data_IF_657234698035
#
_entry.id   IF_657234698035
#
_cell.length_a   1.000
_cell.length_b   1.000
_cell.length_c   1.000
_cell.angle_alpha   90.00
_cell.angle_beta   90.00
_cell.angle_gamma   90.00
#
_symmetry.space_group_name_H-M   'P 1'
#
loop_
_entity.id
_entity.type
_entity.pdbx_description
1 polymer ?
#
# COMPACT_ATOMS: atom_id res chain seq x y z
N UNK A 1 29.83 14.81 14.00
CA UNK A 1 29.05 14.01 13.08
C UNK A 1 28.59 15.02 11.83
N UNK A 2 29.02 14.38 11.13
CA UNK A 2 28.51 14.92 9.89
C UNK A 2 27.47 15.70 9.65
N UNK A 3 27.36 16.76 9.45
CA UNK A 3 25.67 17.46 9.06
C UNK A 3 24.92 16.90 8.16
N UNK A 4 23.76 16.42 8.65
CA UNK A 4 23.22 15.47 7.25
C UNK A 4 22.55 16.40 6.26
N UNK A 5 22.77 16.16 5.15
CA UNK A 5 22.69 17.37 3.97
C UNK A 5 20.96 16.72 3.34
N UNK A 6 19.95 17.43 3.38
CA UNK A 6 18.62 18.02 3.19
C UNK A 6 18.50 17.19 1.54
N UNK A 7 19.75 17.97 0.54
CA UNK A 7 19.84 17.34 -0.95
C UNK A 7 20.03 15.31 -0.70
N UNK A 8 20.37 15.29 0.05
CA UNK A 8 21.06 13.53 0.07
C UNK A 8 19.66 12.45 0.51
N UNK A 9 18.94 13.15 1.62
CA UNK A 9 17.53 12.56 2.49
C UNK A 9 16.09 12.49 1.70
N UNK A 10 16.27 13.50 0.74
CA UNK A 10 15.28 13.85 -0.42
C UNK A 10 15.13 12.94 -1.36
N UNK A 11 14.21 11.64 -1.25
CA UNK A 11 14.43 10.50 -1.91
C UNK A 11 12.82 11.01 -3.17
N UNK A 12 12.17 11.71 -3.07
CA UNK A 12 11.07 11.88 -3.75
C UNK A 12 11.37 12.89 -4.99
N UNK A 13 12.68 13.26 -5.21
CA UNK A 13 13.54 13.80 -6.63
C UNK A 13 13.70 12.67 -7.36
N UNK A 14 13.65 11.46 -6.86
CA UNK A 14 14.03 10.21 -7.67
C UNK A 14 12.92 9.59 -8.69
N UNK A 15 11.79 10.20 -8.34
CA UNK A 15 10.39 9.42 -8.72
C UNK A 15 10.45 10.30 -9.84
N UNK A 16 10.09 9.27 -10.67
CA UNK A 16 9.79 10.18 -12.47
C UNK A 16 7.55 10.22 -12.63
N UNK A 17 7.15 9.96 -11.79
CA UNK A 17 6.31 10.60 -12.00
C UNK A 17 5.63 11.06 -10.56
N UNK A 18 4.69 12.27 -10.55
CA UNK A 18 3.59 12.49 -9.07
C UNK A 18 2.77 11.84 -8.51
N UNK A 19 3.07 10.46 -8.42
CA UNK A 19 2.21 9.74 -7.86
C UNK A 19 3.06 8.94 -6.82
N UNK A 20 2.39 8.82 -5.44
CA UNK A 20 2.35 7.95 -4.39
C UNK A 20 2.14 6.66 -4.42
N UNK A 21 2.78 5.42 -4.42
CA UNK A 21 2.68 4.16 -4.40
C UNK A 21 2.89 3.72 -2.67
N UNK A 22 1.67 3.45 -1.90
CA UNK A 22 1.49 3.15 -1.15
C UNK A 22 1.86 1.78 -0.56
N UNK A 23 2.46 0.97 -0.77
CA UNK A 23 2.72 -0.55 -0.30
C UNK A 23 2.13 -1.23 0.53
N UNK A 24 1.00 -1.09 1.32
CA UNK A 24 0.84 -0.76 2.80
C UNK A 24 1.48 -2.88 3.70
N UNK A 25 1.72 -2.15 4.57
CA UNK A 25 2.09 -3.53 5.29
C UNK A 25 1.09 -3.68 6.28
N UNK A 26 0.33 -5.17 6.60
CA UNK A 26 -0.50 -5.26 7.70
C UNK A 26 -0.28 -4.81 9.41
N UNK A 27 -1.01 -4.07 9.67
CA UNK A 27 -1.12 -4.18 11.30
C UNK A 27 -0.05 -3.05 12.03
N UNK A 28 0.63 -2.24 11.02
CA UNK A 28 1.46 -0.93 11.09
C UNK A 28 0.88 -0.08 11.07
N UNK A 29 -0.82 0.44 11.32
CA UNK A 29 -1.62 1.61 11.55
C UNK A 29 -1.80 2.13 10.25
N UNK A 30 -1.74 1.05 9.05
CA UNK A 30 -1.71 1.29 7.94
C UNK A 30 -3.34 1.69 7.38
N UNK A 31 -4.07 1.70 8.06
CA UNK A 31 -5.80 2.04 7.69
C UNK A 31 -6.05 3.36 7.90
N UNK A 32 -5.27 4.11 9.30
CA UNK A 32 -5.18 5.14 9.64
C UNK A 32 -4.64 6.28 8.52
N UNK A 33 -3.70 5.81 8.02
CA UNK A 33 -2.67 6.55 7.01
C UNK A 33 -3.86 6.40 5.95
N UNK A 34 -4.01 5.06 5.50
CA UNK A 34 -5.45 5.68 4.28
C UNK A 34 -6.22 6.58 4.34
N UNK A 35 -6.78 6.20 5.28
CA UNK A 35 -7.66 7.80 5.61
C UNK A 35 -7.35 8.83 5.45
N UNK A 36 -6.29 9.35 6.34
CA UNK A 36 -5.51 10.54 5.96
C UNK A 36 -5.28 10.84 4.38
N UNK A 37 -5.12 10.00 4.02
CA UNK A 37 -4.54 10.06 2.49
C UNK A 37 -6.26 10.33 1.11
N UNK A 38 -6.60 9.66 1.55
CA UNK A 38 -8.48 10.06 1.25
C UNK A 38 -8.59 11.38 1.56
N UNK A 39 -8.38 11.51 3.07
CA UNK A 39 -9.30 13.45 3.23
C UNK A 39 -8.01 14.57 2.36
N UNK A 40 -6.71 13.72 2.34
CA UNK A 40 -6.23 14.81 1.74
C UNK A 40 -5.98 14.52 0.67
N UNK A 41 -6.88 13.89 -0.43
CA UNK A 41 -6.93 14.07 -1.47
C UNK A 41 -7.98 14.61 -2.15
N UNK A 42 -9.36 15.01 -1.04
CA UNK A 42 -10.62 15.88 -1.38
C UNK A 42 -10.02 17.05 -1.38
N UNK A 43 -9.02 17.23 -0.49
CA UNK A 43 -8.48 18.73 0.01
C UNK A 43 -8.01 19.48 -0.90
N UNK A 44 -6.53 18.55 -1.18
CA UNK A 44 -5.46 18.64 -2.09
C UNK A 44 -5.52 18.85 -3.93
N UNK A 45 -6.84 17.54 -3.56
CA UNK A 45 -7.24 17.57 -5.43
C UNK A 45 -6.59 16.86 -6.14
N UNK A 46 -5.91 15.72 -5.59
CA UNK A 46 -5.32 14.01 -6.07
C UNK A 46 -6.64 13.22 -6.30
N UNK A 47 -6.13 12.76 -7.06
CA UNK A 47 -6.73 11.15 -7.58
C UNK A 47 -6.69 10.18 -6.07
N UNK A 48 -7.94 9.31 -5.63
CA UNK A 48 -7.46 8.45 -4.70
C UNK A 48 -7.53 7.24 -4.90
N UNK A 49 -7.33 5.78 -5.02
CA UNK A 49 -6.72 4.69 -5.79
C UNK A 49 -6.69 3.44 -4.74
N UNK A 50 -7.52 2.83 -4.69
CA UNK A 50 -7.12 1.40 -3.59
C UNK A 50 -7.55 0.23 -4.24
N UNK A 51 -6.46 -0.69 -4.37
CA UNK A 51 -7.06 -2.21 -4.57
C UNK A 51 -8.30 -2.51 -4.10
N UNK A 52 -9.40 -3.58 -4.56
CA UNK A 52 -10.29 -4.27 -4.35
C UNK A 52 -10.18 -5.21 -2.97
N UNK A 53 -10.99 -4.99 -2.24
CA UNK A 53 -11.18 -5.81 -1.02
C UNK A 53 -10.64 -7.48 -1.87
N UNK A 54 -9.89 -8.29 -1.64
CA UNK A 54 -9.58 -9.77 -2.09
C UNK A 54 -10.12 -11.17 -1.05
N UNK A 55 -10.86 -12.18 -1.29
CA UNK A 55 -10.74 -13.21 -0.58
C UNK A 55 -9.79 -13.86 -0.01
N UNK A 56 -8.38 -13.78 -0.77
CA UNK A 56 -7.03 -13.74 -0.05
C UNK A 56 -6.08 -12.71 -0.68
N UNK A 57 -5.48 -12.15 0.14
CA UNK A 57 -4.55 -10.66 -0.49
C UNK A 57 -3.00 -12.11 -1.04
N UNK A 58 -2.95 -11.75 -2.29
CA UNK A 58 -1.35 -12.03 -2.60
C UNK A 58 -0.47 -11.07 -2.39
N UNK A 59 0.66 -11.05 -1.19
CA UNK A 59 1.08 -10.15 -0.80
C UNK A 59 2.50 -9.88 -2.14
N UNK A 60 2.75 -11.50 -2.05
CA UNK A 60 3.70 -11.80 -3.39
C UNK A 60 3.47 -11.96 -4.60
N UNK A 61 3.46 -11.14 -4.99
CA UNK A 61 3.00 -11.32 -6.73
C UNK A 61 4.16 -11.89 -7.55
N UNK A 62 4.13 -12.37 -8.68
CA UNK A 62 4.38 -13.14 -9.24
C UNK A 62 4.75 -12.47 -10.05
N UNK A 63 6.26 -12.68 -11.55
CA UNK A 63 6.75 -11.96 -12.19
C UNK A 63 5.51 -10.76 -12.68
N UNK A 64 4.87 -11.62 -13.70
CA UNK A 64 3.41 -11.03 -14.65
C UNK A 64 2.67 -10.34 -14.27
N UNK A 65 2.16 -10.59 -12.94
CA UNK A 65 1.48 -9.80 -11.86
C UNK A 65 1.92 -8.55 -11.40
N UNK A 66 3.39 -8.31 -11.10
CA UNK A 66 4.64 -7.49 -11.25
C UNK A 66 4.14 -6.40 -12.12
N UNK A 67 4.53 -7.22 -13.49
CA UNK A 67 4.48 -6.42 -14.36
C UNK A 67 3.23 -5.39 -14.99
N UNK A 68 1.88 -6.18 -14.62
CA UNK A 68 0.51 -5.61 -14.99
C UNK A 68 0.02 -4.44 -13.74
N UNK A 69 0.60 -5.28 -12.67
CA UNK A 69 0.45 -3.93 -11.39
C UNK A 69 1.69 -2.81 -11.87
N UNK A 70 2.80 -2.58 -12.77
CA UNK A 70 3.50 -1.33 -12.69
C UNK A 70 2.97 -0.89 -14.07
N UNK A 71 2.48 -1.41 -15.07
CA UNK A 71 1.63 -0.64 -16.17
C UNK A 71 0.80 -0.43 -15.48
N UNK A 72 -0.22 -0.74 -14.94
CA UNK A 72 -1.73 -0.43 -14.55
C UNK A 72 -1.44 0.79 -13.52
N UNK A 73 -0.57 0.67 -12.28
CA UNK A 73 -0.01 1.89 -11.85
C UNK A 73 0.63 3.53 -12.57
N UNK A 74 1.49 2.86 -13.38
CA UNK A 74 2.15 3.70 -14.56
C UNK A 74 1.36 4.85 -15.63
N UNK A 75 -0.22 4.06 -15.72
CA UNK A 75 -1.33 4.46 -16.39
C UNK A 75 -1.64 5.66 -15.56
N UNK A 76 -2.33 5.46 -14.46
CA UNK A 76 -2.47 6.41 -13.43
C UNK A 76 -2.61 7.99 -13.60
N UNK A 77 -3.61 8.89 -13.88
CA UNK A 77 -3.18 10.27 -13.54
C UNK A 77 -2.90 10.60 -12.57
N UNK A 78 -1.96 11.81 -12.62
CA UNK A 78 -0.98 12.38 -11.91
C UNK A 78 -2.06 13.86 -11.67
N UNK A 79 -1.79 14.56 -10.50
CA UNK A 79 -0.88 13.55 -8.98
C UNK A 79 -1.95 12.83 -8.66
N UNK A 80 -1.62 11.37 -8.28
CA UNK A 80 -2.64 11.02 -7.23
C UNK A 80 -1.43 9.83 -6.89
N UNK A 81 -2.42 8.95 -5.43
CA UNK A 81 -1.89 8.00 -4.82
C UNK A 81 -2.69 6.65 -5.13
N UNK A 82 -1.91 5.31 -5.00
CA UNK A 82 -2.14 4.30 -5.13
C UNK A 82 -2.01 3.40 -3.78
N UNK A 83 -2.59 2.46 -3.40
CA UNK A 83 -2.88 1.66 -2.20
C UNK A 83 -3.20 0.17 -2.39
N UNK A 84 -2.16 -0.09 -2.24
CA UNK A 84 -1.99 -2.05 -2.40
C UNK A 84 -1.45 -3.09 -1.37
N UNK A 85 -1.58 -3.81 -0.99
CA UNK A 85 -0.93 -4.92 -0.06
C UNK A 85 -0.11 -5.83 -0.73
N UNK A 86 1.15 -5.09 -1.37
CA UNK A 86 1.88 -5.91 -1.85
C UNK A 86 3.34 -5.91 -1.48
N UNK A 87 4.10 -6.78 -1.41
CA UNK A 87 5.44 -6.38 -1.90
C UNK A 87 6.45 -5.43 -2.49
N UNK A 88 7.29 -5.06 -2.61
CA UNK A 88 7.93 -4.37 -3.65
C UNK A 88 8.01 -4.62 -4.76
N UNK A 89 7.55 -4.08 -5.92
CA UNK A 89 7.67 -3.95 -7.37
C UNK A 89 8.96 -2.76 -7.87
N UNK A 90 9.65 -3.52 -8.78
CA UNK A 90 10.56 -2.51 -9.50
C UNK A 90 9.94 -1.89 -10.80
N UNK A 91 9.52 -0.82 -10.70
CA UNK A 91 9.10 -0.35 -11.67
C UNK A 91 10.35 -0.35 -13.25
N UNK A 92 11.65 -0.42 -12.40
CA UNK A 92 12.88 -0.26 -13.82
C UNK A 92 12.91 -1.54 -14.25
N UNK A 93 12.32 -2.15 -14.03
CA UNK A 93 12.81 -3.58 -14.26
C UNK A 93 11.93 -3.89 -15.52
N UNK A 94 11.09 -3.35 -16.17
CA UNK A 94 9.84 -3.13 -16.98
C UNK A 94 10.38 -1.92 -17.77
N UNK A 95 10.77 -0.93 -17.37
CA UNK A 95 11.28 0.14 -18.36
C UNK A 95 9.75 1.30 -17.87
N UNK A 96 9.72 0.92 -17.35
CA UNK A 96 8.34 2.22 -16.00
C UNK A 96 8.61 2.90 -15.74
N UNK A 97 8.26 4.50 -15.83
CA UNK A 97 8.24 5.59 -14.46
C UNK A 97 8.01 5.11 -12.78
N UNK A 98 8.80 5.57 -12.47
CA UNK A 98 9.27 4.61 -10.81
C UNK A 98 8.49 6.05 -10.11
N UNK A 99 6.99 5.16 -9.61
CA UNK A 99 6.68 5.92 -8.75
C UNK A 99 7.44 6.70 -7.23
N UNK A 100 6.59 7.07 -6.55
CA UNK A 100 7.26 7.64 -4.99
C UNK A 100 6.61 7.00 -4.17
N UNK A 101 7.33 5.75 -3.25
CA UNK A 101 7.23 5.08 -2.83
C UNK A 101 7.30 5.77 -1.15
N UNK A 102 6.04 5.38 -0.45
CA UNK A 102 5.87 5.40 0.52
C UNK A 102 5.57 4.06 1.67
N UNK A 103 6.01 3.99 3.07
CA UNK A 103 5.86 3.16 4.02
C UNK A 103 5.67 2.87 5.32
N UNK A 104 4.95 2.71 6.16
CA UNK A 104 4.95 2.62 7.62
C UNK A 104 5.24 1.45 8.21
N UNK A 105 6.10 1.10 8.92
CA UNK A 105 6.76 -0.18 9.76
C UNK A 105 6.38 0.10 10.88
N UNK A 106 6.43 -0.86 11.42
CA UNK A 106 6.42 -1.21 13.41
C UNK A 106 7.21 -2.24 14.36
N UNK A 107 7.01 -1.84 14.92
CA UNK A 107 8.23 -2.79 15.38
C UNK A 107 7.61 -4.47 15.60
N UNK A 108 8.46 -5.19 15.68
CA UNK A 108 8.25 -6.39 14.84
C UNK A 108 6.96 -7.08 15.85
N UNK A 109 7.33 -7.42 17.46
CA UNK A 109 7.06 -8.27 18.14
C UNK A 109 5.26 -7.09 18.47
N UNK A 110 4.93 -6.34 18.41
CA UNK A 110 3.46 -5.14 18.49
C UNK A 110 2.94 -5.27 17.47
N UNK A 111 3.59 -5.92 15.98
CA UNK A 111 2.99 -6.05 14.98
C UNK A 111 2.56 -7.08 15.03
N UNK A 112 2.98 -8.55 15.33
CA UNK A 112 2.45 -9.88 15.76
C UNK A 112 1.47 -10.24 16.69
N UNK A 113 1.47 -9.30 17.75
CA UNK A 113 0.88 -9.17 18.42
C UNK A 113 -0.46 -8.80 18.08
N UNK A 114 -0.76 -7.24 17.21
CA UNK A 114 -1.57 -6.94 17.08
C UNK A 114 -2.42 -7.96 15.59
N UNK A 115 -1.26 -8.52 14.89
CA UNK A 115 -2.20 -9.69 14.11
C UNK A 115 -2.76 -10.87 14.86
N UNK A 116 -1.89 -10.92 15.61
CA UNK A 116 -2.78 -12.79 16.46
C UNK A 116 -4.02 -11.97 17.31
N UNK A 117 -4.64 -10.81 17.97
CA UNK A 117 -6.06 -10.25 18.31
C UNK A 117 -6.53 -10.37 17.14
N UNK A 118 -6.20 -9.61 16.27
CA UNK A 118 -7.32 -8.99 15.17
C UNK A 118 -7.90 -10.12 14.05
N UNK A 119 -6.82 -11.37 14.14
CA UNK A 119 -7.64 -12.83 13.53
C UNK A 119 -8.69 -13.68 13.74
N UNK A 120 -8.06 -13.20 15.67
CA UNK A 120 -9.65 -14.01 16.38
C UNK A 120 -10.65 -12.84 16.81
N UNK A 121 -10.49 -11.53 16.12
CA UNK A 121 -11.64 -10.77 16.80
C UNK A 121 -13.31 -10.94 16.16
N UNK A 122 -14.25 -11.24 17.33
CA UNK A 122 -15.54 -11.42 16.45
C UNK A 122 -15.82 -10.91 15.13
N UNK A 123 -15.50 -9.74 15.51
CA UNK A 123 -16.09 -8.60 14.00
C UNK A 123 -14.91 -8.96 12.74
N UNK A 124 -13.94 -9.77 13.14
CA UNK A 124 -13.38 -10.33 11.49
C UNK A 124 -14.60 -11.54 11.26
N UNK A 125 -14.91 -12.01 11.80
CA UNK A 125 -15.48 -12.85 11.39
C UNK A 125 -16.69 -12.99 10.45
N UNK A 126 -17.29 -11.60 11.03
CA UNK A 126 -18.69 -11.23 10.72
C UNK A 126 -18.68 -10.60 9.39
N UNK A 127 -17.45 -9.49 9.59
CA UNK A 127 -16.78 -8.57 8.26
C UNK A 127 -16.25 -9.72 7.27
N UNK A 128 -16.06 -10.94 7.25
CA UNK A 128 -15.50 -11.49 6.20
C UNK A 128 -16.58 -12.60 5.87
N UNK A 129 -17.64 -12.87 7.00
CA UNK A 129 -18.61 -14.00 6.13
C UNK A 129 -19.64 -12.74 5.11
N UNK A 130 -19.89 -11.34 5.68
CA UNK A 130 -20.52 -10.57 5.19
C UNK A 130 -20.31 -10.09 3.14
N UNK A 131 -18.87 -10.06 3.79
CA UNK A 131 -17.75 -9.77 2.34
C UNK A 131 -18.11 -11.11 1.15
N UNK A 132 -17.54 -12.29 1.85
CA UNK A 132 -17.73 -13.55 1.32
C UNK A 132 -18.64 -14.64 1.99
N UNK A 133 -19.64 -15.17 1.95
CA UNK A 133 -20.63 -15.81 2.09
C UNK A 133 -20.21 -16.87 2.19
N UNK A 134 -19.94 -17.17 1.18
CA UNK A 134 -19.52 -18.81 1.05
C UNK A 134 -17.83 -19.24 1.60
N UNK A 135 -17.43 -18.12 1.81
CA UNK A 135 -16.12 -19.02 3.03
C UNK A 135 -16.33 -19.17 4.39
N UNK A 136 -16.25 -20.67 4.51
CA UNK A 136 -15.75 -21.76 5.51
C UNK A 136 -15.03 -21.08 6.46
N UNK A 137 -15.74 -20.45 7.22
CA UNK A 137 -14.56 -19.75 8.45
C UNK A 137 -15.33 -20.40 9.79
N UNK A 138 -14.39 -21.18 9.96
CA UNK A 138 -14.44 -22.85 11.02
C UNK A 138 -15.74 -22.60 11.70
#
# INVERSE_FOLDING_TARGET
MSALNVRELNNTRKAQMELVFFNRVPKVGSQTFMELLRRLSERNNFQFHRDAVQKVETIRLAEDQQQELAEVISELPEPSVFIKHVCFTNFTKYSLPTPIYVNVVRDPIERVISWFYYVRAPWYFVERKAAFPDLHIV
#
